data_IF_196527402134
#
_entry.id   IF_196527402134
#
_cell.length_a   1.000
_cell.length_b   1.000
_cell.length_c   1.000
_cell.angle_alpha   90.00
_cell.angle_beta   90.00
_cell.angle_gamma   90.00
#
_symmetry.space_group_name_H-M   'P 1'
#
loop_
_entity.id
_entity.type
_entity.pdbx_description
1 polymer ?
#
# COMPACT_ATOMS: atom_id res chain seq x y z
N UNK A 1 14.41 26.71 13.16
CA UNK A 1 13.44 25.41 13.85
C UNK A 1 12.71 24.23 13.12
N UNK A 2 12.95 23.14 12.88
CA UNK A 2 12.88 22.40 12.05
C UNK A 2 11.73 21.61 13.14
N UNK A 3 10.72 21.65 12.51
CA UNK A 3 9.50 21.13 13.14
C UNK A 3 10.14 19.32 13.40
N UNK A 4 9.61 18.17 14.07
CA UNK A 4 10.36 17.23 14.35
C UNK A 4 9.67 16.13 13.11
N UNK A 5 10.33 15.47 12.38
CA UNK A 5 9.61 14.00 11.64
C UNK A 5 9.24 12.97 12.49
N UNK A 6 7.93 12.75 12.40
CA UNK A 6 7.31 11.56 12.90
C UNK A 6 7.00 10.51 11.84
N UNK A 7 7.73 9.51 11.67
CA UNK A 7 7.86 8.23 11.45
C UNK A 7 6.46 7.45 11.92
N UNK A 8 5.11 7.60 10.87
CA UNK A 8 4.10 7.52 11.20
C UNK A 8 4.47 5.57 10.79
N UNK A 9 4.80 4.67 11.54
CA UNK A 9 4.48 3.24 11.82
C UNK A 9 2.91 3.21 11.93
N UNK A 10 1.91 3.13 10.93
CA UNK A 10 0.71 3.13 11.09
C UNK A 10 0.47 1.48 10.91
N UNK A 11 0.18 0.41 11.70
CA UNK A 11 0.10 -0.93 11.71
C UNK A 11 -1.59 -1.08 11.14
N UNK A 12 -1.85 -1.69 9.94
CA UNK A 12 -3.37 -1.78 9.28
C UNK A 12 -3.73 -3.13 10.46
N UNK A 13 -4.98 -2.73 11.29
CA UNK A 13 -5.44 -3.59 12.36
C UNK A 13 -5.93 -4.53 10.99
N UNK A 14 -5.49 -5.83 11.54
CA UNK A 14 -6.20 -7.16 11.15
C UNK A 14 -7.41 -7.10 11.36
N UNK A 15 -8.34 -7.51 11.04
CA UNK A 15 -10.11 -7.65 11.35
C UNK A 15 -9.77 -9.15 11.24
N UNK A 16 -10.53 -9.45 12.11
CA UNK A 16 -10.53 -11.04 12.89
C UNK A 16 -10.70 -12.28 11.77
N UNK A 17 -11.10 -11.95 10.51
CA UNK A 17 -11.21 -12.67 9.62
C UNK A 17 -9.95 -12.98 8.36
N UNK A 18 -9.32 -11.69 8.27
CA UNK A 18 -7.97 -11.73 7.97
C UNK A 18 -6.78 -12.31 8.82
N UNK A 19 -6.67 -12.43 9.96
CA UNK A 19 -5.95 -13.07 10.48
C UNK A 19 -5.39 -14.75 10.14
N UNK A 20 -6.08 -15.28 9.80
CA UNK A 20 -6.43 -16.95 10.18
C UNK A 20 -6.61 -17.19 8.49
N UNK A 21 -6.42 -16.46 7.10
CA UNK A 21 -6.25 -16.72 6.09
C UNK A 21 -4.70 -15.87 5.67
N UNK A 22 -4.01 -16.86 4.74
CA UNK A 22 -2.63 -16.46 4.33
C UNK A 22 -2.85 -15.09 3.62
N UNK A 23 -3.20 -14.39 4.24
CA UNK A 23 -2.66 -12.97 3.68
C UNK A 23 -1.47 -12.22 4.08
N UNK A 24 -0.58 -11.46 2.96
CA UNK A 24 0.33 -11.27 2.94
C UNK A 24 -0.21 -9.14 3.08
N UNK A 25 0.67 -8.66 4.03
CA UNK A 25 0.92 -7.17 4.32
C UNK A 25 1.83 -6.66 4.04
N UNK A 26 2.11 -5.30 2.60
CA UNK A 26 3.96 -5.19 2.71
C UNK A 26 3.24 -3.24 2.66
N UNK A 27 4.63 -2.94 3.32
CA UNK A 27 4.72 -1.39 3.37
C UNK A 27 4.80 -1.18 1.36
N UNK A 28 4.45 -0.85 0.62
CA UNK A 28 4.61 -0.65 -0.85
C UNK A 28 4.50 1.09 -0.70
N UNK A 29 4.88 1.62 -2.21
CA UNK A 29 4.88 2.89 -2.41
C UNK A 29 6.34 4.20 -1.90
N UNK A 30 6.24 4.95 -2.22
CA UNK A 30 7.59 5.89 -2.04
C UNK A 30 7.80 6.25 -0.46
N UNK A 31 7.13 6.35 0.25
CA UNK A 31 7.24 6.27 1.58
C UNK A 31 7.85 4.90 2.29
N UNK A 32 7.74 3.84 1.49
CA UNK A 32 8.20 2.83 1.83
C UNK A 32 9.63 2.72 1.55
N UNK A 33 10.96 3.55 0.44
CA UNK A 33 11.72 3.83 0.29
C UNK A 33 12.39 4.56 1.72
N UNK A 34 13.35 4.43 2.27
CA UNK A 34 14.04 5.31 3.41
C UNK A 34 15.12 6.52 1.96
N UNK A 35 14.70 7.63 2.64
CA UNK A 35 15.19 8.46 2.23
C UNK A 35 14.51 9.66 0.87
N UNK A 36 13.75 8.80 0.22
CA UNK A 36 12.94 9.14 -1.07
C UNK A 36 11.83 9.93 -0.30
N UNK A 37 11.98 11.42 -1.17
CA UNK A 37 11.18 12.57 -1.23
C UNK A 37 9.89 12.32 -1.55
N UNK A 38 8.73 11.93 -0.95
CA UNK A 38 7.10 11.39 -0.79
C UNK A 38 6.40 12.26 -0.50
N UNK A 39 5.11 12.59 -0.99
CA UNK A 39 4.05 12.61 -0.08
C UNK A 39 3.83 12.13 1.04
N UNK A 40 3.06 12.76 2.33
CA UNK A 40 2.98 12.03 3.27
C UNK A 40 1.64 11.09 3.02
N UNK A 41 1.77 9.58 2.59
CA UNK A 41 0.66 8.62 2.25
C UNK A 41 1.33 7.82 2.25
N UNK A 42 0.99 6.68 3.22
CA UNK A 42 1.42 5.02 3.15
C UNK A 42 0.58 4.32 2.44
N UNK A 43 0.93 3.80 1.47
CA UNK A 43 0.45 3.02 0.64
C UNK A 43 0.88 1.36 1.16
N UNK A 44 -0.12 0.39 1.33
CA UNK A 44 0.09 -0.98 1.87
C UNK A 44 -0.50 -1.52 1.31
N UNK A 45 0.39 -2.80 0.60
CA UNK A 45 0.00 -3.76 0.00
C UNK A 45 -0.59 -5.21 0.77
N UNK A 46 -2.31 -5.40 0.39
CA UNK A 46 -2.71 -6.28 0.85
C UNK A 46 -2.60 -7.55 0.01
N UNK A 47 -2.37 -8.24 0.02
CA UNK A 47 -2.23 -9.58 -0.90
C UNK A 47 -3.47 -11.08 -0.02
N UNK A 48 -4.38 -11.29 -1.02
CA UNK A 48 -5.55 -12.17 -0.75
C UNK A 48 -5.52 -13.21 -1.48
N UNK A 49 -6.30 -14.61 -1.06
CA UNK A 49 -5.95 -15.46 -2.30
C UNK A 49 -6.73 -15.24 -3.45
N UNK A 50 -8.08 -14.56 -3.56
CA UNK A 50 -8.67 -13.76 -5.00
C UNK A 50 -9.17 -12.34 -4.33
N UNK A 51 -8.57 -11.31 -5.32
CA UNK A 51 -8.98 -10.14 -5.28
C UNK A 51 -10.64 -9.90 -5.69
N UNK A 52 -10.35 -10.14 -6.92
CA UNK A 52 -12.10 -10.53 -7.50
C UNK A 52 -13.16 -10.93 -6.49
N UNK A 53 -13.24 -11.75 -5.71
CA UNK A 53 -13.89 -12.06 -4.64
C UNK A 53 -13.77 -11.02 -3.43
N UNK A 54 -14.36 -10.16 -3.42
CA UNK A 54 -14.70 -9.04 -2.66
C UNK A 54 -15.40 -9.18 -1.30
N UNK A 55 -16.56 -10.44 -1.55
CA UNK A 55 -17.33 -10.49 0.06
C UNK A 55 -16.30 -11.41 1.06
N UNK A 56 -15.32 -12.07 0.23
CA UNK A 56 -14.24 -12.16 1.41
C UNK A 56 -13.20 -11.50 2.07
N UNK A 57 -12.81 -10.65 1.74
CA UNK A 57 -12.36 -9.11 2.68
C UNK A 57 -13.09 -7.53 2.72
N UNK A 58 -13.75 -7.69 1.56
CA UNK A 58 -14.12 -6.11 1.51
C UNK A 58 -15.21 -5.82 2.60
N UNK A 59 -15.88 -6.40 3.14
CA UNK A 59 -16.76 -5.96 4.46
C UNK A 59 -16.41 -5.16 5.76
N UNK A 60 -15.15 -6.19 5.64
CA UNK A 60 -13.98 -6.20 6.93
C UNK A 60 -13.74 -4.57 7.03
N UNK A 61 -13.05 -4.57 5.45
CA UNK A 61 -12.04 -3.13 5.05
C UNK A 61 -13.31 -2.06 5.77
N UNK A 62 -14.42 -1.98 4.90
CA UNK A 62 -15.58 -1.21 5.34
C UNK A 62 -15.85 -0.82 6.85
N UNK A 63 -15.76 -2.49 7.33
CA UNK A 63 -16.07 -1.97 8.61
C UNK A 63 -15.29 -1.26 9.72
N UNK A 64 -14.05 -1.24 9.20
CA UNK A 64 -12.82 -0.64 9.63
C UNK A 64 -12.51 0.81 9.47
N UNK A 65 -13.81 1.43 8.30
CA UNK A 65 -13.77 2.50 8.05
C UNK A 65 -12.96 2.77 6.74
N UNK A 66 -12.58 1.83 5.62
CA UNK A 66 -12.38 2.34 4.62
C UNK A 66 -13.32 2.49 3.30
N UNK A 67 -13.13 3.13 2.43
CA UNK A 67 -14.37 3.30 1.01
C UNK A 67 -13.77 2.62 -0.46
N UNK A 68 -13.95 2.13 -0.51
CA UNK A 68 -13.30 1.92 -2.25
C UNK A 68 -13.33 3.01 -2.90
N UNK A 69 -12.48 3.12 -3.71
CA UNK A 69 -11.62 3.74 -4.38
C UNK A 69 -11.72 4.11 -5.72
N UNK A 70 -10.94 2.50 -6.28
CA UNK A 70 -10.62 1.79 -7.16
C UNK A 70 -10.67 0.19 -7.46
N UNK A 71 -11.67 0.03 -8.79
CA UNK A 71 -11.59 -1.15 -8.69
C UNK A 71 -11.32 -1.52 -10.46
N UNK A 72 -10.30 -2.21 -10.44
CA UNK A 72 -9.68 -2.68 -12.10
C UNK A 72 -9.49 -4.06 -11.75
N UNK A 73 -8.90 -4.88 -13.06
CA UNK A 73 -8.65 -5.89 -13.58
C UNK A 73 -7.91 -6.68 -12.41
N UNK A 74 -8.16 -7.42 -11.28
CA UNK A 74 -6.59 -7.82 -10.80
C UNK A 74 -6.44 -7.06 -9.14
N UNK A 75 -7.21 -5.95 -8.93
CA UNK A 75 -6.59 -4.75 -7.93
C UNK A 75 -7.93 -3.68 -7.47
N UNK A 76 -7.97 -3.89 -6.19
CA UNK A 76 -8.80 -3.19 -5.96
C UNK A 76 -7.72 -1.81 -5.05
N UNK A 77 -8.53 -0.34 -4.36
CA UNK A 77 -7.62 -0.09 -3.42
C UNK A 77 -8.93 0.94 -3.00
N UNK A 78 -9.12 0.72 -1.28
CA UNK A 78 -9.63 1.71 -0.46
C UNK A 78 -8.77 2.41 0.45
N UNK A 79 -9.52 3.09 1.18
CA UNK A 79 -8.71 4.81 1.56
C UNK A 79 -9.94 4.93 2.91
N UNK A 80 -9.12 5.20 3.93
CA UNK A 80 -10.11 5.99 4.87
C UNK A 80 -10.14 7.67 4.47
N UNK A 81 -11.41 8.31 4.58
CA UNK A 81 -11.26 9.87 4.02
C UNK A 81 -10.06 11.04 4.67
N UNK A 82 -9.61 10.61 6.00
CA UNK A 82 -9.28 11.54 6.55
C UNK A 82 -7.63 11.11 7.09
N UNK A 83 -7.57 9.53 6.43
CA UNK A 83 -5.73 9.30 6.81
C UNK A 83 -5.42 9.19 5.45
N UNK A 84 -4.15 9.57 5.54
CA UNK A 84 -3.26 9.67 4.25
C UNK A 84 -2.68 8.18 3.96
N UNK A 85 -4.07 7.09 4.33
CA UNK A 85 -2.99 5.76 4.11
C UNK A 85 -4.11 5.05 3.13
N UNK A 86 -3.19 4.55 1.66
CA UNK A 86 -3.75 3.41 1.14
C UNK A 86 -3.83 2.10 1.29
N UNK A 87 -5.19 0.83 0.76
CA UNK A 87 -4.64 -0.17 1.33
C UNK A 87 -5.40 -0.52 -0.29
N UNK A 88 -4.28 -1.11 -0.79
CA UNK A 88 -4.03 -1.84 -2.52
C UNK A 88 -4.11 -3.44 -2.23
N UNK A 89 -5.55 -3.88 -2.67
CA UNK A 89 -5.74 -4.98 -2.51
C UNK A 89 -5.52 -5.98 -3.95
N UNK A 90 -5.16 -6.96 -3.94
CA UNK A 90 -4.45 -7.71 -5.00
C UNK A 90 -4.65 -9.29 -4.48
N UNK A 91 -4.62 -10.03 -5.69
CA UNK A 91 -4.13 -11.42 -5.87
C UNK A 91 -2.54 -11.90 -5.21
N UNK A 92 -2.48 -12.89 -3.95
CA UNK A 92 -1.21 -12.92 -3.63
C UNK A 92 -0.39 -13.70 -5.03
N UNK A 93 0.54 -13.43 -4.91
CA UNK A 93 2.06 -13.59 -6.30
C UNK A 93 1.45 -13.02 -7.67
N UNK A 94 0.56 -12.43 -6.94
CA UNK A 94 0.19 -11.41 -8.59
C UNK A 94 1.10 -10.69 -9.42
N UNK A 95 1.04 -10.37 -10.69
CA UNK A 95 1.71 -9.43 -11.05
C UNK A 95 1.65 -8.07 -10.46
N UNK A 96 0.60 -7.63 -10.30
CA UNK A 96 0.98 -6.35 -9.70
C UNK A 96 1.20 -6.52 -8.15
N UNK A 97 1.42 -7.47 -7.47
CA UNK A 97 1.99 -7.61 -6.31
C UNK A 97 3.69 -7.66 -6.44
N UNK A 98 3.86 -8.19 -7.74
CA UNK A 98 5.31 -8.50 -7.87
C UNK A 98 6.04 -7.04 -8.23
N UNK A 99 5.15 -6.37 -8.83
CA UNK A 99 5.81 -4.84 -9.55
C UNK A 99 6.22 -3.97 -8.33
N UNK A 100 4.93 -4.16 -7.77
CA UNK A 100 5.13 -3.06 -6.58
C UNK A 100 6.26 -3.25 -5.48
N UNK A 101 6.09 -4.67 -4.99
CA UNK A 101 7.65 -4.69 -4.40
C UNK A 101 8.77 -4.43 -5.48
N UNK A 102 8.72 -5.25 -6.35
CA UNK A 102 9.97 -5.40 -6.76
C UNK A 102 10.47 -3.63 -7.30
N UNK A 103 9.60 -2.92 -7.58
CA UNK A 103 10.02 -1.66 -7.77
C UNK A 103 10.35 -0.94 -6.50
N UNK A 104 9.54 -1.10 -5.26
CA UNK A 104 10.53 -0.72 -3.72
C UNK A 104 11.87 -1.03 -3.98
N UNK A 105 12.08 -2.30 -3.79
CA UNK A 105 13.16 -3.52 -3.21
C UNK A 105 14.22 -2.44 -4.48
N UNK A 106 13.88 -2.51 -5.24
CA UNK A 106 14.85 -1.53 -6.34
C UNK A 106 15.28 -0.21 -5.96
N UNK A 107 14.58 0.62 -5.97
CA UNK A 107 15.23 2.26 -5.37
C UNK A 107 15.58 2.25 -3.61
N UNK A 108 15.28 1.06 -2.95
CA UNK A 108 16.40 0.68 -1.56
C UNK A 108 17.68 0.17 -2.22
N UNK A 109 17.87 -0.36 -3.11
CA UNK A 109 19.17 -0.82 -3.94
C UNK A 109 19.78 0.19 -4.43
N UNK A 110 19.27 0.89 -5.16
CA UNK A 110 20.34 1.89 -6.21
C UNK A 110 19.46 2.87 -5.84
N UNK A 111 20.40 3.83 -5.08
CA UNK A 111 19.80 5.03 -4.38
C UNK A 111 20.27 6.63 -5.67
N UNK A 112 20.75 6.09 -6.88
CA UNK A 112 21.34 6.60 -7.72
C UNK A 112 19.73 7.25 -8.29
N UNK A 113 18.68 6.50 -8.07
CA UNK A 113 17.25 6.28 -8.33
C UNK A 113 16.52 7.18 -7.86
N UNK A 114 16.79 7.56 -6.52
CA UNK A 114 16.06 8.22 -5.67
C UNK A 114 16.56 10.07 -6.38
N UNK A 115 17.09 9.96 -7.37
CA UNK A 115 17.62 11.44 -7.17
C UNK A 115 16.64 12.11 -8.37
N UNK A 116 15.39 11.11 -9.02
CA UNK A 116 14.76 11.69 -9.72
C UNK A 116 13.75 12.59 -9.46
N UNK A 117 13.10 13.71 -10.17
CA UNK A 117 12.97 15.02 -9.19
C UNK A 117 11.68 14.93 -8.38
N UNK A 118 10.95 16.16 -7.92
CA UNK A 118 9.88 15.32 -6.82
C UNK A 118 8.70 15.88 -8.36
N UNK A 119 8.28 14.30 -8.56
CA UNK A 119 7.00 14.02 -9.38
C UNK A 119 7.01 12.77 -10.37
N UNK A 120 8.22 12.34 -10.05
CA UNK A 120 8.42 11.03 -11.56
C UNK A 120 7.58 10.30 -11.27
N UNK A 121 8.00 9.74 -9.69
CA UNK A 121 7.82 8.60 -9.13
C UNK A 121 6.05 8.29 -8.51
N UNK A 122 5.68 9.66 -8.45
CA UNK A 122 4.33 9.99 -7.82
C UNK A 122 2.88 9.74 -8.23
N UNK A 123 3.24 9.07 -9.74
CA UNK A 123 2.21 9.00 -10.32
C UNK A 123 2.34 7.13 -10.63
N UNK A 124 3.44 6.25 -10.24
CA UNK A 124 3.74 5.32 -10.07
C UNK A 124 3.06 3.87 -9.13
N UNK A 125 2.56 4.46 -8.30
CA UNK A 125 2.01 3.88 -6.83
C UNK A 125 0.97 4.35 -6.32
#
# INVERSE_FOLDING_TARGET
>A
MLRGRRSSQQSVKRSGRLSGQGVRVDHIGSTSVPGLAAKPIIDIGLGVVDVDREEDYLPDLIAAGYRLRVREPGHRMVRTPDLGVHVHVCTAGSDWERRQLLFRDWLRYDQSDLAVGPGSFCHQV
#
